data_IF_434562671542
#
_entry.id   IF_434562671542
#
_cell.length_a   1.000
_cell.length_b   1.000
_cell.length_c   1.000
_cell.angle_alpha   90.00
_cell.angle_beta   90.00
_cell.angle_gamma   90.00
#
_symmetry.space_group_name_H-M   'P 1'
#
loop_
_entity.id
_entity.type
_entity.pdbx_description
1 polymer ?
#
# COMPACT_ATOMS: atom_id res chain seq x y z
N UNK A 1 18.42 5.81 -3.37
CA UNK A 1 18.90 3.89 -3.43
C UNK A 1 19.87 3.68 -4.84
N UNK A 2 20.89 3.68 -4.47
CA UNK A 2 21.93 2.96 -6.13
C UNK A 2 21.73 1.11 -5.59
N UNK A 3 21.74 1.03 -6.96
CA UNK A 3 21.53 -0.80 -7.33
C UNK A 3 23.02 -0.89 -8.32
N UNK A 4 23.80 -1.72 -7.53
CA UNK A 4 24.99 -2.07 -8.20
C UNK A 4 24.74 -3.77 -8.45
N UNK A 5 24.97 -4.02 -9.98
CA UNK A 5 25.31 -5.37 -10.21
C UNK A 5 26.20 -5.92 -10.06
N UNK A 6 27.10 -6.89 -9.66
CA UNK A 6 27.62 -7.60 -9.46
C UNK A 6 28.33 -8.31 -10.91
N UNK A 7 29.19 -7.92 -11.72
CA UNK A 7 29.17 -9.16 -12.89
C UNK A 7 30.45 -9.72 -12.51
N UNK A 8 30.72 -11.18 -13.15
CA UNK A 8 31.78 -11.87 -12.44
C UNK A 8 32.88 -11.35 -13.13
N UNK A 9 34.00 -10.95 -12.15
CA UNK A 9 35.08 -10.29 -12.75
C UNK A 9 36.27 -11.16 -13.66
N UNK A 10 36.19 -11.58 -15.02
CA UNK A 10 37.14 -12.29 -15.38
C UNK A 10 38.03 -11.73 -15.34
N UNK A 11 39.44 -12.07 -14.74
CA UNK A 11 40.80 -11.09 -14.56
C UNK A 11 41.11 -10.36 -15.53
N UNK A 12 41.05 -9.05 -15.69
CA UNK A 12 41.89 -8.07 -16.01
C UNK A 12 42.72 -7.37 -15.40
N UNK A 13 43.93 -7.63 -15.15
CA UNK A 13 45.03 -6.93 -14.70
C UNK A 13 45.00 -5.31 -15.14
N UNK A 14 44.72 -4.49 -14.50
CA UNK A 14 45.29 -3.05 -14.72
C UNK A 14 46.07 -2.57 -13.41
N UNK A 15 47.73 -2.90 -13.64
CA UNK A 15 48.29 -2.68 -12.73
C UNK A 15 48.50 -0.71 -12.89
N UNK A 16 48.22 -0.22 -11.66
CA UNK A 16 48.77 1.64 -11.19
C UNK A 16 49.90 1.43 -10.41
N UNK A 17 51.09 2.14 -11.08
CA UNK A 17 52.12 2.45 -10.76
C UNK A 17 51.55 3.77 -9.29
N UNK A 18 52.74 3.77 -8.53
CA UNK A 18 52.32 4.79 -6.81
C UNK A 18 53.00 6.27 -6.66
N UNK A 19 52.44 6.23 -5.84
CA UNK A 19 53.04 7.76 -5.19
C UNK A 19 52.92 7.82 -3.65
N UNK A 20 54.23 7.85 -3.05
CA UNK A 20 54.05 8.40 -1.84
C UNK A 20 53.79 9.48 -1.46
N UNK A 21 53.36 10.00 -0.31
CA UNK A 21 53.86 11.72 0.05
C UNK A 21 52.60 11.55 1.60
N UNK A 22 53.09 11.68 2.89
CA UNK A 22 52.56 11.77 3.97
C UNK A 22 52.16 13.30 4.81
N UNK A 23 51.43 13.38 5.47
CA UNK A 23 51.49 14.70 6.45
C UNK A 23 50.92 14.27 7.80
N UNK A 24 51.45 14.29 9.11
CA UNK A 24 50.58 14.12 10.24
C UNK A 24 50.47 15.51 10.43
N UNK A 25 49.53 16.50 11.61
CA UNK A 25 49.46 15.81 12.95
C UNK A 25 48.67 16.80 14.13
N UNK A 26 48.29 16.20 15.03
CA UNK A 26 47.10 16.58 16.18
C UNK A 26 46.28 16.13 17.23
N UNK A 27 47.16 15.39 18.34
CA UNK A 27 46.45 15.03 19.72
C UNK A 27 46.43 16.44 20.25
N UNK A 28 44.87 16.29 20.73
CA UNK A 28 44.81 17.25 22.06
C UNK A 28 43.66 16.68 22.76
N UNK A 29 43.75 16.26 23.69
CA UNK A 29 42.68 15.72 24.73
C UNK A 29 41.93 16.61 25.81
N UNK A 30 41.13 15.53 26.70
CA UNK A 30 39.78 16.60 27.60
C UNK A 30 38.74 17.17 27.65
N UNK A 31 37.94 17.56 27.98
CA UNK A 31 37.00 16.74 29.33
C UNK A 31 35.70 16.68 28.96
N UNK A 32 35.19 16.05 29.75
CA UNK A 32 33.52 15.52 30.16
C UNK A 32 33.34 16.65 31.07
N UNK A 33 31.69 17.34 30.65
CA UNK A 33 30.74 17.09 31.88
C UNK A 33 29.68 16.24 31.93
N UNK A 34 29.12 16.24 33.05
CA UNK A 34 27.94 15.52 33.57
C UNK A 34 26.19 16.10 33.34
N UNK A 35 26.25 14.99 32.59
CA UNK A 35 24.62 14.64 33.32
C UNK A 35 22.98 16.02 33.97
N UNK A 36 22.53 16.05 33.11
CA UNK A 36 20.93 16.85 33.87
C UNK A 36 20.32 15.85 33.96
N UNK A 37 19.25 15.98 35.04
CA UNK A 37 18.00 14.92 35.22
C UNK A 37 16.81 16.10 34.92
N UNK A 38 15.94 15.60 34.96
CA UNK A 38 14.84 16.17 34.69
C UNK A 38 13.96 16.77 35.28
N UNK A 39 13.12 17.68 34.87
CA UNK A 39 11.98 18.66 35.36
C UNK A 39 10.88 18.86 35.07
N UNK A 40 10.10 18.62 36.52
CA UNK A 40 9.21 18.60 36.78
C UNK A 40 8.06 19.75 36.09
N UNK A 41 6.43 19.41 35.39
CA UNK A 41 5.46 20.30 34.98
C UNK A 41 4.41 20.40 36.35
N UNK A 42 3.82 21.02 36.79
CA UNK A 42 3.31 21.45 37.70
C UNK A 42 1.51 21.24 37.19
N UNK A 43 0.24 20.93 37.78
CA UNK A 43 -0.65 20.90 37.57
C UNK A 43 -1.46 21.82 37.55
N UNK A 44 -2.75 21.94 37.28
CA UNK A 44 -4.12 22.62 37.52
C UNK A 44 -5.20 22.18 37.62
N UNK A 45 -5.58 22.11 38.48
CA UNK A 45 -7.17 21.87 38.04
C UNK A 45 -8.21 23.32 38.12
N UNK A 46 -9.21 23.03 37.98
CA UNK A 46 -10.47 23.77 37.97
C UNK A 46 -11.75 23.32 37.79
N UNK A 47 -12.20 23.78 38.85
CA UNK A 47 -13.52 22.98 39.42
C UNK A 47 -14.92 24.01 37.93
N UNK A 48 -15.58 22.64 37.79
CA UNK A 48 -17.04 22.24 38.11
C UNK A 48 -18.28 23.77 38.53
N UNK A 49 -19.62 23.95 37.24
CA UNK A 49 -20.55 23.82 37.74
C UNK A 49 -21.42 25.35 36.70
N UNK A 50 -22.40 24.90 36.12
CA UNK A 50 -23.70 25.49 36.00
C UNK A 50 -24.44 25.76 34.74
N UNK A 51 -25.07 24.69 34.94
CA UNK A 51 -26.44 24.81 34.13
C UNK A 51 -27.62 25.99 34.18
N UNK A 52 -28.65 25.80 33.73
CA UNK A 52 -29.20 25.86 32.67
C UNK A 52 -30.02 27.09 32.03
N UNK A 53 -30.33 27.64 30.82
CA UNK A 53 -31.86 28.45 30.72
C UNK A 53 -32.07 28.02 28.87
N UNK A 54 -33.56 28.14 28.83
CA UNK A 54 -34.47 27.81 27.87
C UNK A 54 -34.82 29.35 26.86
N UNK A 55 -35.39 29.02 26.00
CA UNK A 55 -36.22 29.32 25.27
C UNK A 55 -35.70 30.00 23.80
N UNK A 56 -36.13 29.97 22.51
CA UNK A 56 -37.77 29.59 22.14
C UNK A 56 -37.84 30.65 20.81
N UNK A 57 -38.96 30.22 20.07
CA UNK A 57 -39.94 30.40 18.77
C UNK A 57 -39.07 30.88 16.96
N UNK A 58 -39.54 30.24 15.99
CA UNK A 58 -39.60 30.91 14.92
C UNK A 58 -39.60 32.03 14.32
N UNK A 59 -39.12 32.33 13.00
CA UNK A 59 -39.95 33.15 12.19
C UNK A 59 -39.11 33.20 11.06
N UNK A 60 -39.78 32.92 9.96
CA UNK A 60 -39.54 32.63 8.25
C UNK A 60 -39.47 34.08 7.94
N UNK A 61 -38.32 33.83 6.66
CA UNK A 61 -38.60 34.68 5.90
C UNK A 61 -38.26 33.98 4.52
N UNK A 62 -39.05 33.89 3.67
CA UNK A 62 -38.89 33.83 2.05
C UNK A 62 -38.61 35.00 1.42
N UNK A 63 -37.92 35.49 0.58
CA UNK A 63 -37.52 36.33 -0.24
C UNK A 63 -36.86 35.53 -1.43
N UNK A 64 -37.30 35.88 -2.67
CA UNK A 64 -36.98 34.80 -4.06
C UNK A 64 -35.55 35.13 -4.56
N UNK A 65 -35.18 33.63 -4.94
CA UNK A 65 -33.92 33.72 -6.44
C UNK A 65 -34.42 32.97 -7.32
N UNK A 66 -34.52 33.42 -8.78
CA UNK A 66 -35.34 32.60 -10.35
C UNK A 66 -35.31 30.94 -10.10
N UNK A 67 -36.31 30.38 -10.42
CA UNK A 67 -36.35 28.74 -10.78
C UNK A 67 -35.41 29.28 -12.28
N UNK A 68 -34.02 28.82 -12.23
CA UNK A 68 -33.71 28.36 -13.08
C UNK A 68 -33.86 26.96 -13.98
N UNK A 69 -34.48 27.03 -14.67
CA UNK A 69 -35.31 26.10 -15.84
C UNK A 69 -34.04 24.94 -15.91
N UNK A 70 -34.24 23.58 -15.15
CA UNK A 70 -33.22 22.81 -15.39
C UNK A 70 -33.17 21.85 -16.27
N UNK A 71 -33.04 21.81 -17.35
CA UNK A 71 -33.04 21.18 -18.63
C UNK A 71 -33.11 19.47 -18.21
N UNK A 72 -34.27 18.91 -18.95
CA UNK A 72 -35.00 17.36 -18.18
C UNK A 72 -33.52 16.40 -18.86
N UNK A 73 -32.47 16.34 -19.30
CA UNK A 73 -31.38 15.47 -20.18
C UNK A 73 -30.21 15.56 -19.16
N UNK A 74 -30.43 15.47 -18.30
CA UNK A 74 -29.19 14.40 -17.18
C UNK A 74 -29.75 13.42 -16.23
N UNK A 75 -30.64 12.30 -16.68
CA UNK A 75 -30.54 11.31 -15.66
C UNK A 75 -29.37 11.14 -15.06
N UNK A 76 -29.11 11.85 -14.19
CA UNK A 76 -27.79 11.76 -12.98
C UNK A 76 -28.40 10.32 -12.31
N UNK A 77 -28.02 9.47 -12.44
CA UNK A 77 -28.11 8.03 -11.77
C UNK A 77 -26.80 8.52 -10.41
N UNK A 78 -27.44 9.04 -9.38
CA UNK A 78 -26.34 9.29 -7.96
C UNK A 78 -26.14 7.48 -7.85
N UNK A 79 -25.41 7.43 -8.87
CA UNK A 79 -24.79 6.09 -8.47
C UNK A 79 -23.82 6.03 -6.29
N UNK A 80 -23.97 5.47 -5.84
CA UNK A 80 -23.12 5.68 -4.84
C UNK A 80 -22.06 5.87 -4.01
N UNK A 81 -21.27 6.10 -5.31
CA UNK A 81 -20.03 7.00 -5.76
C UNK A 81 -20.23 7.94 -7.02
N UNK A 82 -20.66 9.21 -6.34
CA UNK A 82 -20.08 10.30 -7.65
C UNK A 82 -18.45 10.18 -7.92
N UNK A 83 -18.20 9.55 -8.95
CA UNK A 83 -16.94 9.30 -9.52
C UNK A 83 -17.47 10.75 -10.62
N UNK A 84 -15.93 11.63 -10.05
CA UNK A 84 -16.10 12.87 -10.74
C UNK A 84 -16.35 12.40 -12.47
N UNK A 85 -16.78 13.18 -13.06
CA UNK A 85 -16.99 13.48 -14.48
C UNK A 85 -15.47 13.64 -15.19
N UNK A 86 -14.49 12.94 -14.90
CA UNK A 86 -13.36 12.86 -14.88
C UNK A 86 -12.80 11.71 -16.34
N UNK A 87 -13.79 10.98 -16.70
CA UNK A 87 -13.63 9.71 -17.37
C UNK A 87 -13.10 8.56 -17.16
N UNK A 88 -12.85 8.36 -15.88
CA UNK A 88 -11.74 7.02 -15.50
C UNK A 88 -12.73 5.82 -15.02
N UNK A 89 -14.49 6.21 -14.94
CA UNK A 89 -15.47 5.37 -14.41
C UNK A 89 -15.48 4.29 -15.37
N UNK A 90 -15.59 3.06 -15.07
CA UNK A 90 -16.23 1.90 -16.13
C UNK A 90 -17.38 1.72 -15.07
N UNK A 91 -18.51 2.31 -15.63
CA UNK A 91 -19.55 2.42 -15.48
C UNK A 91 -20.53 1.33 -16.93
N UNK A 92 -20.81 -0.11 -16.73
CA UNK A 92 -21.54 -0.91 -17.64
C UNK A 92 -22.67 -1.47 -16.73
N UNK A 93 -23.73 -1.98 -17.97
CA UNK A 93 -25.02 -2.15 -17.36
C UNK A 93 -25.09 -3.79 -17.34
N UNK A 94 -23.79 -4.38 -17.21
CA UNK A 94 -23.21 -5.89 -16.84
C UNK A 94 -22.61 -5.86 -15.72
N UNK A 95 -23.44 -6.42 -15.00
CA UNK A 95 -22.42 -7.01 -13.07
C UNK A 95 -20.94 -7.33 -13.43
N UNK A 96 -20.39 -6.37 -13.02
CA UNK A 96 -18.65 -6.77 -12.98
C UNK A 96 -18.29 -7.48 -12.37
N UNK A 97 -17.39 -8.68 -12.51
CA UNK A 97 -16.72 -9.99 -11.77
C UNK A 97 -15.99 -9.22 -11.17
N UNK A 98 -15.20 -9.47 -9.58
CA UNK A 98 -13.80 -9.54 -8.96
C UNK A 98 -13.43 -10.83 -8.58
N UNK A 99 -12.31 -10.61 -8.41
CA UNK A 99 -11.82 -11.60 -8.12
C UNK A 99 -10.97 -11.46 -6.62
N UNK A 100 -10.82 -11.78 -5.35
CA UNK A 100 -10.55 -11.53 -4.54
C UNK A 100 -9.07 -12.77 -4.04
N UNK A 101 -8.42 -12.51 -3.93
CA UNK A 101 -7.04 -13.39 -3.68
C UNK A 101 -6.41 -13.03 -1.96
N UNK A 102 -6.75 -14.18 -0.97
CA UNK A 102 -6.81 -13.70 0.01
C UNK A 102 -5.58 -14.72 0.65
N UNK A 103 -4.25 -14.19 0.96
CA UNK A 103 -3.30 -14.47 1.00
C UNK A 103 -3.27 -14.66 3.02
N UNK A 104 -4.16 -14.01 3.87
CA UNK A 104 -3.90 -14.32 5.18
C UNK A 104 -3.26 -12.95 5.17
N UNK A 105 -2.65 -12.46 6.68
CA UNK A 105 -2.07 -11.35 7.18
C UNK A 105 -3.44 -10.85 7.98
N UNK A 106 -3.49 -9.52 8.90
CA UNK A 106 -4.29 -8.89 10.25
C UNK A 106 -5.83 -9.08 9.91
N UNK A 107 -6.20 -8.89 9.02
CA UNK A 107 -7.45 -8.76 8.39
C UNK A 107 -8.51 -9.80 8.77
N UNK A 108 -8.32 -10.96 8.17
CA UNK A 108 -9.01 -12.38 8.83
C UNK A 108 -8.34 -12.82 10.09
N UNK A 109 -7.71 -12.44 10.85
CA UNK A 109 -7.18 -12.93 12.12
C UNK A 109 -8.08 -13.07 13.61
N UNK A 110 -8.35 -13.53 14.11
CA UNK A 110 -9.34 -13.80 15.51
C UNK A 110 -8.38 -13.99 16.87
N UNK A 111 -8.84 -12.89 18.14
CA UNK A 111 -7.80 -13.26 19.13
C UNK A 111 -8.17 -14.82 19.80
N UNK A 112 -7.84 -15.31 20.52
CA UNK A 112 -7.46 -16.67 21.06
C UNK A 112 -8.38 -16.16 21.98
N UNK A 113 -8.65 -16.69 23.61
CA UNK A 113 -9.01 -17.13 25.16
C UNK A 113 -7.62 -15.78 25.77
N UNK A 114 -6.71 -15.98 25.45
CA UNK A 114 -5.36 -15.50 25.96
C UNK A 114 -5.28 -14.07 24.98
N UNK A 115 -6.26 -13.53 23.59
CA UNK A 115 -5.97 -12.53 23.24
C UNK A 115 -5.07 -12.85 21.90
N UNK A 116 -3.90 -13.39 21.88
CA UNK A 116 -3.36 -13.57 20.82
C UNK A 116 -4.03 -13.81 19.22
N UNK A 117 -3.86 -12.95 18.67
CA UNK A 117 -4.12 -13.07 17.00
C UNK A 117 -3.68 -14.36 16.06
N UNK A 118 -4.61 -15.10 15.53
CA UNK A 118 -4.14 -16.25 15.06
C UNK A 118 -5.25 -16.12 13.52
N UNK A 119 -4.61 -16.91 12.30
CA UNK A 119 -5.33 -17.28 11.41
C UNK A 119 -6.17 -18.02 11.61
N UNK A 120 -7.56 -17.47 11.20
CA UNK A 120 -8.97 -18.83 10.95
C UNK A 120 -9.79 -18.93 9.42
N UNK A 121 -8.79 -19.88 8.98
CA UNK A 121 -9.32 -20.24 7.78
C UNK A 121 -10.73 -20.12 7.53
N UNK A 122 -11.89 -19.34 6.32
CA UNK A 122 -13.19 -19.26 6.17
C UNK A 122 -13.73 -18.20 6.69
N UNK A 123 -12.52 -17.79 7.56
CA UNK A 123 -13.62 -16.39 8.34
C UNK A 123 -13.90 -15.25 7.82
N UNK A 124 -12.27 -14.44 7.54
CA UNK A 124 -12.40 -13.38 6.48
C UNK A 124 -13.86 -14.02 5.26
N UNK A 125 -13.40 -14.92 4.45
CA UNK A 125 -14.53 -14.98 3.42
C UNK A 125 -15.82 -15.01 3.64
N UNK A 126 -16.65 -15.30 4.92
CA UNK A 126 -17.53 -15.06 5.39
C UNK A 126 -18.12 -13.85 5.54
N UNK A 127 -17.05 -13.15 6.30
CA UNK A 127 -16.88 -11.56 6.39
C UNK A 127 -17.25 -10.99 5.53
N UNK A 128 -16.71 -11.23 4.11
CA UNK A 128 -17.02 -10.50 3.38
C UNK A 128 -18.07 -10.95 2.20
N UNK A 129 -18.78 -12.36 2.57
CA UNK A 129 -20.35 -12.44 1.79
C UNK A 129 -21.26 -12.16 2.50
N UNK A 130 -21.00 -11.60 3.92
CA UNK A 130 -22.30 -11.09 4.83
C UNK A 130 -21.84 -9.41 4.83
N UNK A 131 -21.05 -9.08 4.62
CA UNK A 131 -21.36 -7.83 3.76
C UNK A 131 -21.63 -7.36 3.09
N UNK A 132 -21.23 -7.91 2.01
CA UNK A 132 -21.75 -8.03 0.86
C UNK A 132 -23.83 -8.26 0.68
N UNK A 133 -24.23 -8.91 1.66
CA UNK A 133 -25.44 -9.60 1.60
C UNK A 133 -26.24 -7.87 2.70
N UNK A 134 -25.52 -7.45 3.56
CA UNK A 134 -26.10 -6.32 3.86
C UNK A 134 -25.88 -5.19 3.09
N UNK A 135 -25.23 -5.16 2.24
CA UNK A 135 -25.23 -4.43 0.73
C UNK A 135 -26.00 -4.61 -0.09
N UNK A 136 -27.46 -3.99 -0.15
CA UNK A 136 -28.66 -3.31 -1.15
C UNK A 136 -27.88 -2.94 -2.70
N UNK A 137 -26.58 -3.19 -2.57
CA UNK A 137 -26.11 -1.68 -3.45
C UNK A 137 -25.96 -2.66 -5.04
N UNK A 138 -27.28 -2.02 -5.90
CA UNK A 138 -26.83 -2.87 -7.60
C UNK A 138 -25.78 -2.72 -7.94
N UNK A 139 -24.72 -1.87 -7.58
CA UNK A 139 -23.66 -1.47 -8.45
C UNK A 139 -22.42 -2.38 -7.83
N UNK A 140 -22.25 -2.98 -6.96
CA UNK A 140 -21.15 -3.69 -5.96
C UNK A 140 -21.04 -4.77 -7.26
N UNK A 141 -19.79 -4.84 -7.77
CA UNK A 141 -19.37 -6.40 -8.99
C UNK A 141 -19.37 -7.39 -8.02
N UNK A 142 -19.92 -8.79 -8.87
CA UNK A 142 -20.31 -10.15 -7.94
C UNK A 142 -18.99 -10.48 -7.72
N UNK A 143 -18.59 -10.63 -6.29
CA UNK A 143 -17.72 -11.08 -5.95
C UNK A 143 -16.91 -12.59 -5.63
N UNK A 144 -15.71 -13.09 -6.06
CA UNK A 144 -15.34 -14.41 -5.91
C UNK A 144 -14.06 -14.27 -5.07
N UNK A 145 -14.16 -15.15 -3.63
CA UNK A 145 -12.91 -15.52 -3.26
C UNK A 145 -11.81 -16.86 -3.20
N UNK A 146 -10.95 -16.35 -3.39
CA UNK A 146 -10.05 -17.58 -3.76
C UNK A 146 -9.27 -16.96 -1.96
N UNK A 147 -9.96 -18.10 -1.30
CA UNK A 147 -8.76 -18.26 -0.17
C UNK A 147 -7.63 -19.08 -0.54
N UNK A 148 -5.94 -19.01 0.30
CA UNK A 148 -5.46 -19.65 0.01
C UNK A 148 -4.79 -20.53 1.25
N UNK A 149 -4.71 -21.98 0.84
CA UNK A 149 -5.23 -22.79 1.69
C UNK A 149 -4.36 -22.81 3.18
N UNK A 150 -2.86 -22.13 2.55
CA UNK A 150 -1.86 -21.32 4.02
C UNK A 150 -2.40 -20.20 3.87
N UNK A 151 -2.70 -19.63 5.09
CA UNK A 151 -2.66 -18.11 5.51
C UNK A 151 -1.25 -17.62 6.35
N UNK A 152 -0.58 -16.55 5.67
CA UNK A 152 0.58 -16.46 5.42
C UNK A 152 0.19 -15.06 6.96
N UNK A 153 1.57 -14.91 7.68
CA UNK A 153 1.90 -13.46 8.09
C UNK A 153 2.11 -12.32 7.51
N UNK A 154 1.84 -11.32 7.55
CA UNK A 154 2.40 -10.37 6.64
C UNK A 154 3.77 -10.18 6.44
N UNK A 155 4.96 -10.82 7.45
CA UNK A 155 6.37 -10.99 6.93
C UNK A 155 6.84 -11.99 6.28
N UNK A 156 5.66 -13.06 6.46
CA UNK A 156 6.23 -14.22 5.46
C UNK A 156 6.37 -14.29 4.61
N UNK A 157 5.28 -13.38 3.69
CA UNK A 157 5.78 -13.41 2.22
C UNK A 157 6.85 -13.36 1.20
N UNK A 158 6.98 -13.92 0.50
CA UNK A 158 8.50 -14.48 -0.20
C UNK A 158 7.89 -14.26 -2.36
N UNK A 159 9.28 -14.30 -2.47
CA UNK A 159 9.02 -14.45 -4.25
C UNK A 159 8.47 -15.72 -4.74
N UNK A 160 8.29 -16.41 -3.98
CA UNK A 160 7.26 -17.85 -4.69
C UNK A 160 5.77 -17.48 -4.26
N UNK A 161 5.60 -16.99 -3.66
CA UNK A 161 4.30 -16.19 -2.76
C UNK A 161 3.75 -15.53 -4.44
N UNK A 162 4.68 -14.59 -4.45
CA UNK A 162 4.49 -13.86 -5.78
C UNK A 162 4.10 -14.14 -6.69
N UNK A 163 4.81 -15.26 -7.49
CA UNK A 163 4.74 -16.03 -8.60
C UNK A 163 3.75 -16.91 -8.12
N UNK A 164 3.21 -16.96 -7.35
CA UNK A 164 1.74 -17.54 -7.26
C UNK A 164 1.12 -16.94 -8.01
N UNK A 165 0.49 -15.78 -6.87
CA UNK A 165 -0.40 -14.75 -6.99
C UNK A 165 -0.12 -14.16 -8.48
N UNK A 166 0.86 -14.05 -9.22
CA UNK A 166 0.91 -13.60 -10.60
C UNK A 166 0.37 -14.67 -11.22
N UNK A 167 0.57 -15.89 -11.35
CA UNK A 167 0.03 -17.20 -11.79
C UNK A 167 -1.29 -17.29 -11.91
N UNK A 168 -1.87 -16.94 -10.35
CA UNK A 168 -2.85 -16.88 -10.78
C UNK A 168 -3.50 -15.89 -10.84
N UNK A 169 -3.38 -14.36 -11.10
CA UNK A 169 -4.15 -13.63 -12.04
C UNK A 169 -3.99 -13.87 -13.30
N UNK A 170 -3.01 -14.03 -13.73
CA UNK A 170 -3.16 -15.02 -15.67
C UNK A 170 -3.80 -16.02 -15.85
N UNK A 171 -4.27 -17.05 -14.55
CA UNK A 171 -5.19 -18.02 -15.09
C UNK A 171 -6.46 -17.64 -14.73
N UNK A 172 -6.87 -16.32 -14.32
CA UNK A 172 -8.47 -15.58 -14.02
C UNK A 172 -8.05 -14.52 -14.57
N UNK A 173 -7.35 -13.87 -15.52
CA UNK A 173 -7.60 -12.72 -16.01
C UNK A 173 -8.66 -12.52 -17.09
N UNK A 174 -9.13 -12.99 -18.09
CA UNK A 174 -10.06 -13.28 -18.69
C UNK A 174 -11.46 -13.39 -18.23
N UNK A 175 -11.40 -13.86 -17.20
CA UNK A 175 -12.82 -14.10 -16.64
C UNK A 175 -13.47 -13.10 -15.62
N UNK A 176 -12.12 -12.03 -14.70
CA UNK A 176 -13.13 -11.03 -13.86
C UNK A 176 -12.22 -9.81 -14.50
N UNK A 177 -13.26 -8.78 -13.98
CA UNK A 177 -12.93 -7.24 -14.63
C UNK A 177 -11.90 -6.56 -13.35
N UNK A 178 -11.57 -6.90 -12.64
CA UNK A 178 -10.75 -6.46 -11.25
C UNK A 178 -10.02 -7.23 -10.44
N UNK A 179 -9.33 -7.24 -9.83
CA UNK A 179 -8.99 -8.02 -8.64
C UNK A 179 -8.22 -6.96 -7.35
N UNK A 180 -8.71 -7.76 -6.29
CA UNK A 180 -8.31 -7.14 -4.81
C UNK A 180 -7.75 -8.54 -4.36
N UNK A 181 -5.64 -8.14 -3.65
CA UNK A 181 -5.12 -8.96 -3.07
C UNK A 181 -5.08 -8.68 -1.78
N UNK A 182 -6.28 -9.54 -0.48
CA UNK A 182 -5.66 -9.40 0.93
C UNK A 182 -4.49 -9.82 0.61
N UNK A 183 -3.75 -9.39 2.02
CA UNK A 183 -2.49 -9.72 2.40
C UNK A 183 -2.08 -8.44 3.98
N UNK A 184 -1.07 -9.25 4.16
CA UNK A 184 -0.66 -8.46 5.95
C UNK A 184 0.13 -7.08 5.63
N UNK A 185 0.25 -6.44 5.91
CA UNK A 185 0.79 -4.93 5.75
C UNK A 185 2.12 -4.32 5.71
N UNK A 186 2.69 -5.66 6.27
CA UNK A 186 4.51 -5.50 6.49
C UNK A 186 5.32 -5.54 5.10
N UNK A 187 4.60 -6.14 4.54
CA UNK A 187 5.68 -6.71 2.88
C UNK A 187 4.48 -5.89 1.95
N UNK A 188 3.82 -5.47 1.83
CA UNK A 188 2.70 -5.20 1.15
C UNK A 188 3.53 -4.45 0.01
N UNK A 189 3.94 -3.34 0.52
CA UNK A 189 4.44 -2.32 -0.47
C UNK A 189 5.88 -3.02 -1.28
N UNK A 190 6.22 -4.50 -1.03
CA UNK A 190 7.45 -5.15 -1.55
C UNK A 190 6.91 -5.87 -3.13
N UNK A 191 5.11 -6.65 -2.11
CA UNK A 191 4.65 -7.23 -3.12
C UNK A 191 3.99 -6.23 -4.03
N UNK A 192 3.45 -5.28 -3.86
CA UNK A 192 2.95 -4.50 -5.06
C UNK A 192 3.95 -4.08 -5.62
N UNK A 193 5.49 -3.66 -5.49
CA UNK A 193 6.39 -3.46 -6.03
C UNK A 193 6.94 -4.48 -7.13
N UNK A 194 7.09 -5.59 -6.63
CA UNK A 194 7.42 -7.06 -7.28
C UNK A 194 5.90 -7.19 -8.60
N UNK A 195 5.00 -7.22 -8.26
CA UNK A 195 3.60 -8.03 -9.07
C UNK A 195 3.78 -6.45 -9.98
N UNK A 196 3.97 -5.27 -9.77
CA UNK A 196 4.18 -4.28 -10.60
C UNK A 196 5.24 -4.69 -11.90
N UNK A 197 6.08 -4.92 -11.64
CA UNK A 197 6.88 -5.54 -12.48
C UNK A 197 6.82 -6.87 -13.41
N UNK A 198 6.00 -8.00 -12.40
CA UNK A 198 5.62 -9.53 -13.38
C UNK A 198 4.30 -9.07 -14.08
N UNK A 199 3.60 -8.19 -13.94
CA UNK A 199 2.11 -8.21 -14.52
C UNK A 199 2.55 -7.10 -16.18
N UNK A 200 3.31 -7.50 -16.89
CA UNK A 200 3.33 -7.01 -18.46
C UNK A 200 1.99 -6.82 -19.27
N UNK A 201 1.74 -5.55 -19.59
CA UNK A 201 0.64 -5.42 -20.23
C UNK A 201 -0.62 -5.56 -19.33
N UNK A 202 -0.44 -5.53 -18.11
CA UNK A 202 -1.77 -5.10 -17.20
C UNK A 202 -2.79 -4.01 -17.93
N UNK A 203 -3.71 -4.55 -17.92
CA UNK A 203 -4.80 -3.25 -18.44
C UNK A 203 -6.31 -3.66 -17.30
N UNK A 204 -6.42 -3.84 -16.48
CA UNK A 204 -7.10 -4.16 -15.13
C UNK A 204 -6.68 -3.45 -13.97
N UNK A 205 -7.48 -3.09 -12.91
CA UNK A 205 -7.18 -2.64 -11.74
C UNK A 205 -7.15 -3.71 -10.97
N UNK A 206 -5.35 -3.84 -10.17
CA UNK A 206 -5.19 -4.64 -9.80
C UNK A 206 -5.33 -3.93 -7.90
N UNK A 207 -5.89 -4.14 -6.83
CA UNK A 207 -5.37 -3.42 -5.56
C UNK A 207 -5.13 -4.55 -4.53
N UNK A 208 -3.86 -4.32 -4.05
CA UNK A 208 -3.15 -4.87 -2.80
C UNK A 208 -4.34 -4.10 -1.49
N UNK A 209 -4.38 -4.95 -0.34
CA UNK A 209 -5.33 -3.89 0.16
C UNK A 209 -4.62 -5.22 2.09
N UNK A 210 -5.45 -4.40 3.05
CA UNK A 210 -4.92 -5.29 4.59
C UNK A 210 -5.80 -4.24 5.46
N UNK A 211 -5.43 -4.32 6.51
CA UNK A 211 -5.69 -3.91 7.70
C UNK A 211 -4.98 -3.46 8.78
N UNK A 212 -4.92 -2.62 9.79
CA UNK A 212 -4.09 -3.00 10.82
C UNK A 212 -4.80 -3.31 11.89
N UNK A 213 -6.17 -3.76 12.14
CA UNK A 213 -6.43 -4.34 12.89
C UNK A 213 -7.55 -5.57 12.80
N UNK A 214 -7.79 -6.80 13.47
CA UNK A 214 -8.60 -6.98 12.77
C UNK A 214 -10.05 -7.27 12.56
N UNK A 215 -10.58 -7.17 11.40
CA UNK A 215 -12.08 -7.41 11.07
C UNK A 215 -12.59 -7.28 12.15
N UNK A 216 -12.92 -8.45 13.08
CA UNK A 216 -13.70 -8.96 14.35
C UNK A 216 -13.92 -7.86 15.55
N UNK A 217 -12.83 -6.36 15.35
CA UNK A 217 -12.70 -5.77 16.64
C UNK A 217 -13.37 -4.46 16.28
N UNK A 218 -13.73 -3.85 17.13
CA UNK A 218 -14.90 -2.73 16.96
C UNK A 218 -14.59 -1.28 16.43
N UNK A 219 -12.96 -1.01 16.56
CA UNK A 219 -12.70 0.03 15.22
C UNK A 219 -11.11 -0.49 14.44
N UNK A 220 -12.29 -1.59 13.73
CA UNK A 220 -11.31 -2.16 12.69
C UNK A 220 -11.53 -1.17 11.35
N UNK A 221 -10.20 -0.75 10.53
CA UNK A 221 -10.15 -0.26 9.35
C UNK A 221 -10.55 -1.28 8.38
N UNK A 222 -10.76 -2.76 8.71
CA UNK A 222 -10.65 -3.63 7.76
C UNK A 222 -12.18 -3.26 7.31
N UNK A 223 -13.44 -3.38 7.26
CA UNK A 223 -14.28 -3.23 6.71
C UNK A 223 -14.67 -2.47 6.21
N UNK A 224 -13.45 -0.62 6.20
CA UNK A 224 -13.78 0.13 5.59
C UNK A 224 -12.39 0.11 4.13
N UNK A 225 -11.39 -0.42 4.46
CA UNK A 225 -10.67 -1.17 3.36
C UNK A 225 -11.30 -2.10 2.26
N UNK A 226 -11.83 -3.13 3.14
CA UNK A 226 -12.56 -4.15 2.12
C UNK A 226 -13.50 -3.19 1.37
N UNK A 227 -14.53 -2.79 1.73
CA UNK A 227 -16.17 -1.81 0.53
C UNK A 227 -14.80 -1.06 -0.20
N UNK A 228 -14.56 -0.39 0.11
CA UNK A 228 -13.81 0.77 -0.32
C UNK A 228 -12.73 -0.32 -1.53
N UNK A 229 -12.24 -1.09 -1.84
CA UNK A 229 -11.59 -2.34 -2.79
C UNK A 229 -11.98 -2.29 -3.61
N UNK A 230 -13.48 -3.48 -3.17
CA UNK A 230 -14.18 -4.24 -3.38
C UNK A 230 -14.92 -3.31 -4.66
N UNK A 231 -15.23 -1.58 -4.02
CA UNK A 231 -15.93 -0.74 -4.92
C UNK A 231 -14.94 -0.05 -6.11
N UNK A 232 -13.70 -0.08 -6.16
CA UNK A 232 -13.12 0.87 -7.01
C UNK A 232 -12.57 -0.46 -7.76
N UNK A 233 -12.05 -1.43 -7.43
CA UNK A 233 -11.54 -2.14 -8.34
C UNK A 233 -11.80 -2.83 -10.06
N UNK A 234 -13.16 -2.67 -10.04
CA UNK A 234 -14.04 -2.80 -11.18
C UNK A 234 -14.52 -1.55 -11.60
N UNK A 235 -14.79 -0.53 -11.16
CA UNK A 235 -15.06 0.58 -11.03
C UNK A 235 -14.02 1.13 -11.96
N UNK A 236 -13.27 1.45 -11.19
CA UNK A 236 -12.04 2.04 -11.60
C UNK A 236 -11.27 2.07 -13.64
N UNK A 237 -11.16 2.47 -14.33
CA UNK A 237 -9.96 1.90 -15.65
C UNK A 237 -8.53 2.49 -15.12
N UNK A 238 -7.86 2.32 -13.90
CA UNK A 238 -6.30 2.17 -13.84
C UNK A 238 -5.62 1.31 -13.53
N UNK A 239 -5.29 0.98 -15.05
CA UNK A 239 -4.71 -0.08 -15.59
C UNK A 239 -2.87 -0.63 -14.92
N UNK A 240 -2.99 -0.39 -13.78
CA UNK A 240 -1.67 -0.44 -12.88
C UNK A 240 -2.17 -1.37 -11.39
N UNK A 241 -0.81 -1.61 -10.57
CA UNK A 241 -1.01 -2.32 -9.07
C UNK A 241 -0.96 -0.96 -8.37
N UNK A 242 -1.58 -1.46 -7.39
CA UNK A 242 -2.32 -0.30 -6.87
C UNK A 242 -1.94 -0.74 -4.74
N UNK A 243 -1.93 -0.08 -4.38
CA UNK A 243 -1.99 -0.06 -3.02
C UNK A 243 -3.33 0.51 -2.37
N UNK A 244 -4.42 0.32 -1.78
CA UNK A 244 -4.88 0.79 -1.37
C UNK A 244 -5.43 1.16 0.41
N UNK A 245 -4.99 2.43 1.10
CA UNK A 245 -4.92 2.25 2.33
C UNK A 245 -5.57 3.80 2.73
N UNK A 246 -6.53 3.91 4.10
CA UNK A 246 -6.66 5.05 4.78
C UNK A 246 -7.00 6.19 4.00
N UNK A 247 -7.86 6.00 2.89
CA UNK A 247 -9.33 6.72 1.46
C UNK A 247 -8.02 6.56 0.79
N UNK A 248 -7.24 6.58 0.59
CA UNK A 248 -5.75 6.73 -1.11
C UNK A 248 -5.62 5.62 -1.55
N UNK A 249 -5.83 5.62 -2.88
CA UNK A 249 -5.20 4.76 -4.10
C UNK A 249 -4.26 4.99 -4.78
N UNK A 250 -2.94 4.37 -4.21
CA UNK A 250 -1.59 4.89 -4.56
C UNK A 250 -1.37 3.51 -5.52
N UNK A 251 0.00 4.06 -6.69
CA UNK A 251 0.63 3.22 -7.38
C UNK A 251 1.51 2.88 -6.55
N UNK A 252 1.32 1.30 -6.70
CA UNK A 252 1.86 0.47 -5.92
C UNK A 252 3.61 0.34 -6.01
N UNK A 253 4.08 0.58 -6.63
CA UNK A 253 5.70 0.76 -6.61
C UNK A 253 6.13 2.05 -6.20
N UNK A 254 5.37 2.45 -5.65
CA UNK A 254 5.94 4.13 -5.66
C UNK A 254 5.34 4.20 -3.88
N UNK A 255 4.96 3.01 -3.38
CA UNK A 255 4.76 3.09 -1.79
C UNK A 255 5.67 2.10 -0.80
N UNK A 256 5.56 2.93 0.32
CA UNK A 256 5.95 2.25 1.72
C UNK A 256 5.28 2.39 2.93
N UNK A 257 5.40 1.36 3.47
CA UNK A 257 4.94 1.54 5.30
C UNK A 257 5.50 2.01 5.76
N UNK A 258 5.06 3.46 6.32
CA UNK A 258 5.67 4.71 7.10
C UNK A 258 5.54 4.57 8.37
N UNK A 259 3.96 3.82 8.93
CA UNK A 259 3.52 3.29 10.27
C UNK A 259 3.03 2.31 10.57
N UNK A 260 3.80 1.74 11.95
CA UNK A 260 3.56 0.25 12.46
C UNK A 260 2.14 0.04 13.07
N UNK A 261 1.70 1.35 13.76
CA UNK A 261 0.12 1.46 14.37
C UNK A 261 -0.67 2.07 14.07
N UNK A 262 -0.03 3.43 13.19
CA UNK A 262 -1.48 4.55 12.71
C UNK A 262 -2.49 3.75 11.67
N UNK A 263 -3.52 4.01 11.20
CA UNK A 263 -4.73 3.65 9.94
C UNK A 263 -3.80 3.81 9.01
N UNK A 264 -2.94 5.32 8.71
CA UNK A 264 -2.72 5.85 7.70
C UNK A 264 -1.02 5.41 7.72
N UNK A 265 -1.14 3.98 7.12
CA UNK A 265 0.85 3.70 7.88
C UNK A 265 1.19 3.44 6.38
N UNK A 266 0.69 3.86 5.09
CA UNK A 266 1.02 3.67 3.90
C UNK A 266 1.55 4.70 3.20
N UNK A 267 2.17 5.04 2.92
CA UNK A 267 2.41 6.91 2.25
C UNK A 267 3.59 6.08 0.83
N UNK A 268 3.06 7.39 0.01
CA UNK A 268 3.98 7.51 -1.47
C UNK A 268 5.24 8.80 -1.69
N UNK A 269 5.80 8.90 -0.82
CA UNK A 269 6.92 10.26 -0.81
C UNK A 269 7.04 10.52 -1.50
N UNK A 270 7.38 10.08 -3.07
CA UNK A 270 7.70 10.55 -3.66
C UNK A 270 6.84 10.31 -5.08
N UNK A 271 5.52 10.26 -5.31
CA UNK A 271 4.56 10.37 -5.95
C UNK A 271 3.01 10.03 -5.19
N UNK A 272 2.39 11.12 -5.79
CA UNK A 272 0.94 11.71 -5.60
C UNK A 272 0.41 10.42 -5.02
N UNK A 273 -1.11 10.01 -4.76
CA UNK A 273 -2.28 9.23 -4.77
C UNK A 273 -2.71 9.42 -6.29
N UNK A 274 -3.15 8.36 -6.99
CA UNK A 274 -3.76 8.06 -7.94
C UNK A 274 -5.27 8.56 -7.94
N UNK A 275 -5.74 8.25 -6.42
CA UNK A 275 -7.16 8.23 -6.08
C UNK A 275 -7.26 8.64 -4.43
N UNK A 276 -8.64 9.83 -4.41
CA UNK A 276 -8.79 9.81 -2.64
C UNK A 276 -9.98 9.40 -2.69
N UNK A 277 -10.50 9.04 -1.76
CA UNK A 277 -12.23 8.75 -1.65
C UNK A 277 -12.33 10.18 -0.54
N UNK A 278 -13.01 10.52 -0.98
CA UNK A 278 -14.21 11.88 0.38
C UNK A 278 -15.60 11.57 -0.11
N UNK A 279 -16.24 12.35 -0.23
CA UNK A 279 -17.64 12.37 -0.65
C UNK A 279 -17.91 12.04 -2.11
N UNK A 280 -17.14 11.98 -3.00
CA UNK A 280 -16.88 11.33 -3.83
C UNK A 280 -15.18 11.29 -4.07
N UNK A 281 -15.04 9.63 -4.85
CA UNK A 281 -13.90 9.54 -5.55
C UNK A 281 -13.31 10.39 -6.90
N UNK A 282 -12.01 10.78 -6.03
CA UNK A 282 -11.31 12.24 -6.79
C UNK A 282 -10.25 11.17 -7.19
N UNK A 283 -9.70 10.99 -8.99
CA UNK A 283 -9.42 10.60 -9.66
C UNK A 283 -8.35 11.27 -10.17
N UNK A 284 -6.85 11.23 -10.10
CA UNK A 284 -6.19 11.92 -10.81
C UNK A 284 -5.43 11.93 -12.01
N UNK A 285 -6.28 11.55 -13.17
CA UNK A 285 -6.18 11.38 -14.33
C UNK A 285 -4.89 11.35 -14.88
N UNK A 286 -3.99 12.70 -14.73
CA UNK A 286 -2.94 13.04 -15.10
C UNK A 286 -1.75 12.01 -15.19
N UNK A 287 -1.61 11.75 -13.80
CA UNK A 287 -0.91 10.29 -13.57
C UNK A 287 -1.45 8.99 -13.62
N UNK A 288 -2.03 8.21 -14.71
CA UNK A 288 -2.41 7.21 -14.76
C UNK A 288 -1.25 6.70 -15.91
N UNK A 289 -0.54 5.48 -15.97
CA UNK A 289 -0.39 5.12 -17.66
C UNK A 289 -1.94 4.66 -18.31
N UNK A 290 -1.55 5.27 -19.50
CA UNK A 290 -2.34 4.49 -20.51
C UNK A 290 -2.18 2.86 -20.74
N UNK A 291 -3.79 2.70 -21.23
CA UNK A 291 -4.01 1.37 -21.81
C UNK A 291 -3.66 0.38 -22.57
N UNK A 292 -2.62 -0.40 -21.99
CA UNK A 292 -1.45 -1.02 -22.76
C UNK A 292 -1.91 -1.49 -24.47
N UNK A 293 -1.26 -1.78 -24.85
CA UNK A 293 -1.74 -2.83 -26.63
C UNK A 293 -1.15 -3.31 -26.82
N UNK A 294 -0.71 -4.62 -25.81
CA UNK A 294 -0.15 -6.12 -25.90
C UNK A 294 -0.84 -6.80 -24.95
N UNK A 295 -0.63 -8.13 -25.25
CA UNK A 295 -1.60 -9.03 -24.48
C UNK A 295 -0.82 -9.29 -22.97
N UNK A 296 -1.53 -9.63 -22.09
CA UNK A 296 -1.30 -9.49 -21.03
C UNK A 296 -0.14 -10.56 -20.72
N UNK A 297 0.46 -10.64 -20.06
CA UNK A 297 2.12 -11.26 -19.59
C UNK A 297 2.31 -11.44 -18.28
N UNK A 298 2.66 -13.01 -17.87
CA UNK A 298 3.35 -12.61 -16.70
C UNK A 298 5.11 -12.99 -16.66
N UNK A 299 5.44 -12.44 -15.59
CA UNK A 299 7.21 -12.91 -15.98
C UNK A 299 7.41 -13.24 -13.94
N UNK A 300 7.52 -14.25 -13.59
CA UNK A 300 7.45 -14.80 -12.17
C UNK A 300 9.19 -15.50 -12.16
N UNK A 301 9.85 -15.29 -13.10
CA UNK A 301 11.57 -15.87 -12.39
C UNK A 301 11.76 -14.78 -12.37
N UNK A 302 12.36 -14.20 -10.50
CA UNK A 302 13.02 -13.00 -10.30
C UNK A 302 14.71 -13.69 -9.51
N UNK A 303 15.72 -12.86 -9.62
CA UNK A 303 16.12 -13.46 -8.85
C UNK A 303 16.72 -12.90 -8.10
N UNK A 304 16.21 -13.86 -6.97
CA UNK A 304 16.85 -13.08 -5.40
C UNK A 304 18.18 -12.72 -4.61
N UNK A 305 18.99 -13.14 -5.33
CA UNK A 305 20.77 -13.33 -4.92
C UNK A 305 20.78 -11.75 -4.72
N UNK A 306 19.77 -11.10 -3.86
CA UNK A 306 20.41 -9.82 -3.65
C UNK A 306 20.30 -9.46 -2.22
N UNK A 307 21.10 -8.17 -1.91
CA UNK A 307 21.60 -7.60 -0.56
C UNK A 307 20.90 -6.21 -0.25
N UNK A 308 19.94 -5.61 -0.16
CA UNK A 308 20.16 -4.24 0.75
C UNK A 308 20.93 -4.09 1.61
N UNK A 309 21.38 -3.28 2.21
CA UNK A 309 22.89 -2.35 2.63
C UNK A 309 22.31 -1.10 2.74
N UNK A 310 21.61 -0.79 4.10
CA UNK A 310 22.07 0.63 4.68
C UNK A 310 22.66 1.45 5.05
N UNK A 311 22.87 2.35 4.71
CA UNK A 311 24.18 3.04 5.84
C UNK A 311 24.18 4.01 6.57
N UNK A 312 25.06 3.99 7.51
CA UNK A 312 24.91 4.52 8.83
C UNK A 312 26.65 4.85 9.07
N UNK A 313 26.74 5.90 10.30
CA UNK A 313 27.83 6.41 10.61
C UNK A 313 28.43 5.78 10.90
N UNK A 314 30.01 5.34 10.34
CA UNK A 314 31.35 4.25 11.18
C UNK A 314 30.39 2.75 10.67
N UNK A 315 30.39 2.32 8.90
CA UNK A 315 29.99 1.63 8.44
C UNK A 315 31.36 0.61 7.59
N UNK A 316 31.21 -0.49 8.53
CA UNK A 316 32.11 -1.33 7.74
C UNK A 316 32.47 -1.72 6.29
N UNK A 317 33.22 -0.58 5.84
CA UNK A 317 33.43 -0.92 4.17
C UNK A 317 34.13 -2.26 3.60
N UNK A 318 35.15 -2.85 4.54
CA UNK A 318 35.83 -3.83 4.38
C UNK A 318 34.23 -5.76 4.25
N UNK A 319 33.27 -4.94 5.66
CA UNK A 319 32.10 -6.31 5.38
C UNK A 319 31.61 -5.95 4.10
N UNK A 320 31.41 -5.00 3.64
CA UNK A 320 30.57 -4.96 2.66
C UNK A 320 31.72 -5.42 1.09
N UNK A 321 32.53 -4.84 1.04
CA UNK A 321 34.08 -5.37 0.10
C UNK A 321 33.99 -6.97 -0.06
N UNK A 322 33.65 -7.59 0.90
CA UNK A 322 33.77 -9.25 1.49
C UNK A 322 32.56 -9.84 0.97
N UNK A 323 31.05 -8.94 0.72
CA UNK A 323 29.88 -9.61 0.30
C UNK A 323 30.69 -9.90 -0.92
N UNK A 324 30.50 -8.53 -1.58
CA UNK A 324 30.75 -7.85 -3.03
C UNK A 324 31.52 -9.00 -3.55
N UNK A 325 32.69 -9.00 -3.18
CA UNK A 325 34.01 -10.12 -3.52
C UNK A 325 33.61 -11.67 -3.30
N UNK A 326 32.56 -12.39 -2.53
CA UNK A 326 32.08 -13.64 -2.03
C UNK A 326 31.46 -14.01 -3.80
N UNK A 327 31.51 -13.71 -4.86
CA UNK A 327 30.90 -13.98 -5.99
C UNK A 327 29.75 -13.71 -6.33
N UNK A 328 29.19 -14.19 -8.04
CA UNK A 328 27.43 -13.79 -8.16
C UNK A 328 26.61 -15.06 -7.76
N UNK A 329 27.76 -16.47 -7.52
CA UNK A 329 26.68 -17.16 -6.84
C UNK A 329 26.13 -17.61 -5.59
N UNK A 330 26.69 -16.24 -4.93
CA UNK A 330 26.20 -15.57 -3.43
C UNK A 330 25.24 -14.40 -3.49
N UNK A 331 25.74 -13.48 -4.12
CA UNK A 331 24.71 -12.08 -4.10
C UNK A 331 25.62 -11.79 -5.70
N UNK A 332 24.18 -11.77 -6.84
CA UNK A 332 24.15 -10.50 -7.63
C UNK A 332 24.04 -9.22 -7.76
N UNK A 333 23.63 -8.96 -6.97
CA UNK A 333 22.95 -7.44 -6.60
C UNK A 333 23.33 -6.45 -5.78
N UNK A 334 23.62 -5.54 -5.18
CA UNK A 334 23.72 -5.08 -4.08
C UNK A 334 22.83 -3.45 -4.08
N UNK A 335 21.46 -3.41 -3.44
CA UNK A 335 20.88 -2.51 -3.36
C UNK A 335 21.25 -1.30 -1.95
N UNK A 336 22.13 0.03 -1.91
CA UNK A 336 22.70 0.73 -1.23
C UNK A 336 21.74 1.97 -1.02
N UNK A 337 21.01 2.08 0.50
CA UNK A 337 20.59 3.14 1.21
C UNK A 337 21.50 4.01 1.67
N UNK A 338 21.73 4.92 0.53
CA UNK A 338 23.00 5.74 1.14
C UNK A 338 22.35 6.80 1.73
N UNK A 339 22.83 8.20 2.19
CA UNK A 339 22.98 9.08 2.60
C UNK A 339 21.93 10.23 1.52
N UNK A 340 21.02 10.96 2.20
CA UNK A 340 20.30 12.29 1.61
C UNK A 340 20.37 12.18 -0.20
N UNK A 341 20.87 12.55 -0.86
CA UNK A 341 20.65 12.23 -2.35
C UNK A 341 21.58 11.55 -3.27
N UNK A 342 22.09 10.36 -2.28
CA UNK A 342 22.77 9.04 -2.93
C UNK A 342 24.25 9.66 -2.50
N UNK A 343 24.42 10.01 -1.16
CA UNK A 343 26.29 10.52 -1.36
C UNK A 343 26.82 9.08 -0.29
#
# INVERSE_FOLDING_TARGET
VWVATLDGCDGGRHKRRGGRGPLGVGLGGAERPRALSPMAAPAQKVSERGDPLSGGMRKDIHAGLPLVELDSKAHIHQTTFGIGSSGVAKFTDKQSKLLILYMGGTMGMKPDEKGELHQVPGYLTEQVENMLQEQHDTFLPTVTVKEYPSLLHGCDVNPEHWALIANDLERHYDEYDGFVIIMGTDTMAYTASALSFMLENLAKTVILTGSQVPYCKTFSDARRNLLATISLACALDIAEVCVFFDDKLFRGNRTRKADAGAFDAFTSPNFPPLATLGLSVQVNSSLLLPQPRGRFKVFTKMDCKMVVVKFVPIFDVDALLRLANSGTDTCKALVLELYGTGN
#
